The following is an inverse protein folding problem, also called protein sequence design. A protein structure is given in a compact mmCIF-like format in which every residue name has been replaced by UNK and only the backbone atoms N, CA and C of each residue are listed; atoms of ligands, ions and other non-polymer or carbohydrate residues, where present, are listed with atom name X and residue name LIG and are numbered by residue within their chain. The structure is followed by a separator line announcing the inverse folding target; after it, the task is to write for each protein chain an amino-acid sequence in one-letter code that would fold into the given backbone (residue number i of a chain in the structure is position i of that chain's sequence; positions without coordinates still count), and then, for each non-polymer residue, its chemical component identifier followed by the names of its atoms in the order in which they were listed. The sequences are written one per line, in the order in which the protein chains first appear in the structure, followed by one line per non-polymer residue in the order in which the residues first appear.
data_IF_447166178441
#
_entry.id   IF_447166178441
#
_cell.length_a   1.000
_cell.length_b   1.000
_cell.length_c   1.000
_cell.angle_alpha   90.00
_cell.angle_beta   90.00
_cell.angle_gamma   90.00
#
_symmetry.space_group_name_H-M   'P 1'
#
loop_
_entity.id
_entity.type
_entity.pdbx_description
1 polymer ?
#
# COMPACT_ATOMS: atom_id res chain seq x y z
N UNK A 1 -9.94 -7.32 -25.56
CA UNK A 1 -10.24 -7.04 -23.83
C UNK A 1 -9.09 -7.65 -23.13
N UNK A 2 -7.94 -5.96 -23.22
CA UNK A 2 -6.95 -6.53 -23.13
C UNK A 2 -6.29 -5.46 -21.84
N UNK A 3 -6.82 -4.37 -22.04
CA UNK A 3 -6.00 -2.73 -20.87
C UNK A 3 -6.33 -3.14 -19.82
N UNK A 4 -7.41 -3.17 -19.50
CA UNK A 4 -8.24 -3.14 -18.09
C UNK A 4 -7.44 -3.99 -17.17
N UNK A 5 -7.54 -5.46 -17.78
CA UNK A 5 -6.63 -6.70 -17.06
C UNK A 5 -5.63 -7.15 -16.79
N UNK A 6 -4.82 -5.93 -17.50
CA UNK A 6 -3.25 -5.73 -17.38
C UNK A 6 -2.96 -4.88 -16.44
N UNK A 7 -3.69 -3.80 -16.36
CA UNK A 7 -3.26 -2.66 -15.12
C UNK A 7 -4.15 -3.30 -13.94
N UNK A 8 -5.29 -3.77 -13.61
CA UNK A 8 -5.21 -4.74 -12.00
C UNK A 8 -4.43 -5.30 -11.79
N UNK A 9 -3.98 -6.34 -12.98
CA UNK A 9 -2.75 -7.40 -12.35
C UNK A 9 -1.65 -6.06 -11.75
N UNK A 10 -0.81 -5.36 -12.70
CA UNK A 10 0.41 -4.33 -12.17
C UNK A 10 0.20 -3.89 -10.63
N UNK A 11 -1.50 -3.39 -10.59
CA UNK A 11 -1.73 -2.68 -9.54
C UNK A 11 -1.34 -3.76 -8.37
N UNK A 12 -2.16 -5.22 -8.59
CA UNK A 12 -1.69 -5.93 -7.35
C UNK A 12 -0.48 -6.58 -7.18
N UNK A 13 0.58 -6.66 -8.08
CA UNK A 13 2.11 -6.35 -8.07
C UNK A 13 2.62 -5.55 -7.26
N UNK A 14 2.44 -4.72 -7.27
CA UNK A 14 2.83 -3.32 -6.81
C UNK A 14 2.72 -3.53 -5.17
N UNK A 15 0.95 -3.69 -5.09
CA UNK A 15 0.52 -3.65 -4.13
C UNK A 15 1.23 -4.60 -2.75
N UNK A 16 1.32 -5.95 -3.45
CA UNK A 16 2.05 -6.58 -2.88
C UNK A 16 4.02 -6.43 -2.45
N UNK A 17 3.99 -5.96 -3.54
CA UNK A 17 5.84 -5.72 -2.94
C UNK A 17 5.51 -4.70 -1.25
N UNK A 18 4.74 -3.95 -1.50
CA UNK A 18 4.72 -3.11 -0.69
C UNK A 18 4.52 -3.37 0.57
N UNK A 19 3.20 -4.19 0.53
CA UNK A 19 2.54 -4.69 2.11
C UNK A 19 3.77 -6.33 2.63
N UNK A 20 4.47 -6.76 1.83
CA UNK A 20 5.07 -8.01 1.52
C UNK A 20 6.36 -7.45 2.77
N UNK A 21 6.83 -6.05 3.59
CA UNK A 21 7.94 -5.82 4.26
C UNK A 21 6.66 -6.11 5.67
N UNK A 22 5.64 -6.81 5.65
CA UNK A 22 5.01 -6.71 6.65
C UNK A 22 5.26 -8.21 7.35
N UNK A 23 5.88 -8.09 8.39
CA UNK A 23 6.16 -9.74 8.64
C UNK A 23 4.91 -10.90 9.36
N UNK A 24 3.78 -10.17 9.55
CA UNK A 24 2.73 -10.43 9.91
C UNK A 24 1.66 -10.96 8.91
N UNK A 25 0.61 -11.44 9.36
CA UNK A 25 -0.66 -12.03 8.52
C UNK A 25 -0.78 -10.41 7.51
N UNK A 26 -1.33 -10.58 6.15
CA UNK A 26 -1.92 -9.73 5.59
C UNK A 26 -3.22 -9.95 4.93
N UNK A 27 -4.88 -9.58 5.27
CA UNK A 27 -5.75 -10.03 4.83
C UNK A 27 -6.11 -8.61 3.71
N UNK A 28 -6.00 -9.19 2.24
CA UNK A 28 -7.42 -8.47 1.87
C UNK A 28 -8.64 -8.25 2.31
N UNK A 29 -9.07 -6.91 3.11
CA UNK A 29 -10.13 -6.73 3.99
C UNK A 29 -11.74 -5.87 2.97
N UNK A 30 -11.13 -4.93 2.07
CA UNK A 30 -12.14 -4.65 1.03
C UNK A 30 -11.01 -3.72 -0.60
N UNK A 31 -11.50 -4.16 -1.19
CA UNK A 31 -11.69 -3.17 -2.15
C UNK A 31 -12.87 -2.65 -2.91
N UNK A 32 -12.59 -1.55 -3.61
CA UNK A 32 -13.37 -0.35 -4.10
C UNK A 32 -12.75 0.19 -5.48
N UNK A 33 -13.37 0.80 -6.24
CA UNK A 33 -12.93 1.42 -7.87
C UNK A 33 -11.67 2.27 -7.78
N UNK A 34 -11.45 2.68 -6.11
CA UNK A 34 -10.36 4.00 -5.97
C UNK A 34 -8.92 3.02 -5.00
N UNK A 35 -9.40 2.25 -4.35
CA UNK A 35 -8.73 2.03 -3.19
C UNK A 35 -8.52 0.50 -2.98
N UNK A 36 -7.34 -0.34 -2.13
CA UNK A 36 -7.38 -1.44 -2.12
C UNK A 36 -7.24 -1.64 -0.40
N UNK A 37 -8.21 -2.14 0.11
CA UNK A 37 -7.79 -1.70 2.18
C UNK A 37 -7.70 -3.54 2.43
N UNK A 38 -6.13 -3.05 3.15
CA UNK A 38 -5.72 -4.42 3.67
C UNK A 38 -5.63 -4.35 5.05
N UNK A 39 -6.09 -5.77 5.76
CA UNK A 39 -5.95 -5.54 7.19
C UNK A 39 -4.73 -6.50 7.80
N UNK A 40 -4.10 -5.97 9.03
CA UNK A 40 -2.76 -6.14 9.28
C UNK A 40 -3.21 -7.09 10.68
N UNK A 41 -2.89 -8.14 11.16
CA UNK A 41 -2.91 -8.89 11.61
C UNK A 41 -2.01 -8.45 12.84
N UNK A 42 -2.33 -8.28 14.18
CA UNK A 42 -1.79 -7.71 15.05
C UNK A 42 -0.30 -8.55 15.12
N UNK A 43 0.87 -7.70 15.18
CA UNK A 43 2.27 -8.29 15.14
C UNK A 43 2.99 -7.80 16.76
N UNK A 44 3.78 -8.48 17.22
CA UNK A 44 4.17 -7.63 18.49
C UNK A 44 4.73 -6.77 17.72
N UNK A 45 4.72 -5.49 18.96
CA UNK A 45 5.68 -3.97 18.77
C UNK A 45 4.95 -3.30 17.59
N UNK A 46 3.76 -3.88 16.92
CA UNK A 46 3.09 -2.81 15.80
C UNK A 46 1.67 -2.16 16.23
N UNK A 47 1.41 -1.29 16.32
CA UNK A 47 0.73 -0.56 16.30
C UNK A 47 -0.76 -0.09 14.56
N UNK A 48 -0.22 -0.59 13.95
CA UNK A 48 -0.88 -1.05 12.74
C UNK A 48 -1.78 -1.84 12.51
N UNK A 49 -3.12 -1.85 11.91
CA UNK A 49 -3.92 -2.52 11.81
C UNK A 49 -4.63 -2.54 10.62
N UNK A 50 -4.33 -1.34 9.76
CA UNK A 50 -5.06 -1.38 7.95
C UNK A 50 -3.89 -0.66 7.72
N UNK A 51 -3.62 -1.03 6.10
CA UNK A 51 -2.91 -0.17 4.89
C UNK A 51 -4.46 -0.30 3.71
N UNK A 52 -4.16 1.11 3.35
CA UNK A 52 -4.80 1.83 2.11
C UNK A 52 -4.34 2.36 1.10
N UNK A 53 -4.35 1.69 0.35
CA UNK A 53 -3.38 1.88 -1.17
C UNK A 53 -4.45 2.13 -1.80
N UNK A 54 -3.94 3.39 -2.66
CA UNK A 54 -4.80 3.73 -3.76
C UNK A 54 -4.22 3.21 -5.05
N UNK A 55 -5.40 2.93 -5.74
CA UNK A 55 -4.82 1.79 -7.18
C UNK A 55 -4.73 3.19 -8.49
N UNK A 56 -4.69 4.11 -8.82
CA UNK A 56 -4.73 5.46 -9.66
C UNK A 56 -2.39 5.58 -9.19
N UNK A 57 -2.37 6.10 -8.01
CA UNK A 57 -1.17 6.33 -7.68
C UNK A 57 -0.38 4.37 -7.90
N UNK A 58 -0.91 3.31 -6.98
CA UNK A 58 -0.46 1.94 -7.66
C UNK A 58 0.03 2.42 -8.90
N UNK A 59 -0.87 2.46 -9.97
CA UNK A 59 -0.88 2.17 -11.58
C UNK A 59 0.46 2.99 -11.81
N UNK A 60 0.08 4.49 -11.64
CA UNK A 60 1.57 5.14 -11.71
C UNK A 60 2.66 5.27 -10.96
N UNK A 61 2.69 4.48 -10.29
CA UNK A 61 3.87 3.54 -9.76
C UNK A 61 5.06 2.98 -10.62
N UNK A 62 3.54 2.12 -10.89
CA UNK A 62 3.90 0.49 -12.03
C UNK A 62 4.65 0.99 -13.05
N UNK A 63 4.27 2.03 -13.20
CA UNK A 63 4.57 3.02 -14.98
C UNK A 63 6.11 3.93 -14.51
N UNK A 64 6.60 4.27 -13.22
CA UNK A 64 7.65 5.31 -13.22
C UNK A 64 9.10 4.39 -13.40
N UNK A 65 9.66 5.08 -13.97
CA UNK A 65 11.58 4.64 -14.09
C UNK A 65 11.77 4.51 -12.93
N UNK A 66 11.61 5.05 -11.64
CA UNK A 66 12.48 5.02 -10.66
C UNK A 66 11.18 3.80 -9.40
N UNK A 67 10.30 3.34 -10.25
CA UNK A 67 9.64 2.29 -9.33
C UNK A 67 10.34 1.59 -8.15
N UNK A 68 11.64 1.08 -8.11
CA UNK A 68 12.01 0.24 -7.50
C UNK A 68 12.53 0.90 -6.47
N UNK A 69 13.19 2.29 -6.27
CA UNK A 69 13.63 2.79 -5.20
C UNK A 69 12.36 3.37 -4.52
N UNK A 70 11.09 3.90 -5.29
CA UNK A 70 9.96 4.43 -4.58
C UNK A 70 9.31 3.62 -4.06
N UNK A 71 8.86 2.08 -4.51
CA UNK A 71 8.71 0.69 -3.41
C UNK A 71 9.61 0.75 -2.49
N UNK A 72 10.53 0.97 -2.37
CA UNK A 72 11.67 0.75 -1.16
C UNK A 72 11.61 1.51 -0.18
N UNK A 73 11.49 2.94 -0.73
CA UNK A 73 10.91 3.94 0.33
C UNK A 73 9.72 3.55 0.94
N UNK A 74 8.62 3.17 0.29
CA UNK A 74 7.33 3.04 0.85
C UNK A 74 7.60 1.95 1.62
N UNK A 75 8.35 0.87 1.38
CA UNK A 75 8.17 -0.45 2.26
C UNK A 75 9.06 0.16 3.73
N UNK A 76 9.93 0.97 3.72
CA UNK A 76 10.98 1.45 4.53
C UNK A 76 9.43 2.52 5.87
N UNK A 77 9.03 3.41 4.79
CA UNK A 77 7.96 4.31 5.48
C UNK A 77 6.81 3.03 6.04
N UNK A 78 6.42 1.84 5.73
CA UNK A 78 5.33 1.27 6.04
C UNK A 78 5.82 0.96 7.38
N UNK A 79 6.73 0.41 7.24
CA UNK A 79 7.73 -0.50 8.89
C UNK A 79 7.76 0.76 10.17
N UNK A 80 8.41 1.81 9.17
CA UNK A 80 8.56 3.04 10.29
C UNK A 80 7.17 3.56 11.13
N UNK A 81 6.10 3.33 10.33
CA UNK A 81 4.67 3.85 10.36
C UNK A 81 4.10 2.88 11.54
N UNK A 82 4.15 1.66 11.26
CA UNK A 82 3.50 0.37 11.61
C UNK A 82 3.62 0.82 13.44
N UNK A 83 5.17 0.88 14.03
CA UNK A 83 4.79 1.15 15.23
C UNK A 83 4.23 2.17 15.99
N UNK A 84 3.99 2.83 15.11
CA UNK A 84 3.08 4.91 15.70
C UNK A 84 1.73 4.80 15.26
N UNK A 85 1.64 4.10 14.28
CA UNK A 85 0.14 4.54 13.49
C UNK A 85 -0.63 3.20 13.38
N UNK A 86 -2.08 3.62 13.54
CA UNK A 86 -2.90 2.10 13.54
C UNK A 86 -3.33 2.45 11.90
N UNK A 87 -3.28 3.23 11.13
CA UNK A 87 -3.43 3.43 9.89
C UNK A 87 -1.85 3.80 9.13
N UNK A 88 -1.83 3.36 7.93
CA UNK A 88 -0.71 3.58 6.74
C UNK A 88 -1.99 4.08 5.57
N UNK A 89 -1.68 5.09 4.74
CA UNK A 89 -1.99 5.26 3.40
C UNK A 89 -1.27 5.92 2.95
N UNK A 90 -1.46 5.20 1.38
CA UNK A 90 -0.66 5.57 0.09
C UNK A 90 -1.60 5.77 -1.23
N UNK A 91 -1.45 7.09 -1.42
CA UNK A 91 -0.16 8.53 -0.93
C UNK A 91 -0.70 8.90 0.28
N UNK A 92 0.66 9.42 1.15
CA UNK A 92 0.12 10.14 2.50
C UNK A 92 -0.70 11.13 2.09
N UNK A 93 -2.07 11.28 2.51
CA UNK A 93 -3.08 12.40 2.95
C UNK A 93 -2.13 13.42 3.33
N UNK A 94 -1.32 14.34 2.87
CA UNK A 94 -0.90 15.75 3.92
C UNK A 94 -2.18 16.30 4.46
N UNK A 95 -2.17 16.36 5.78
CA UNK A 95 -3.75 17.22 6.18
C UNK A 95 -3.36 18.51 5.69
N UNK A 96 -3.89 18.79 4.87
CA UNK A 96 -4.07 20.24 4.14
C UNK A 96 -5.22 20.66 5.16
N UNK A 97 -4.06 20.97 6.41
CA UNK A 97 -4.85 21.73 7.49
C UNK A 97 -6.02 23.39 7.03
N UNK A 98 -7.16 23.17 6.96
CA UNK A 98 -8.21 24.41 6.69
C UNK A 98 -8.76 24.55 8.24
#
# INVERSE_FOLDING_TARGET
MPLAKKETSRITEVARQIIGVIPTEVELHSETARTIRYRVRRGFGWRLSTVVLDKECLLRLAHDPQRDVKIEYLRRDLVNSATYRREYRYPRTLAVGG
#
